data_IF_273103380878
#
_entry.id   IF_273103380878
#
_cell.length_a   1.000
_cell.length_b   1.000
_cell.length_c   1.000
_cell.angle_alpha   90.00
_cell.angle_beta   90.00
_cell.angle_gamma   90.00
#
_symmetry.space_group_name_H-M   'P 1'
#
loop_
_entity.id
_entity.type
_entity.pdbx_description
1 polymer ?
#
# COMPACT_ATOMS: atom_id res chain seq x y z
N UNK A 1 4.56 23.97 -50.97
CA UNK A 1 4.81 24.00 -49.66
C UNK A 1 3.44 23.32 -48.61
N UNK A 2 3.83 21.90 -48.65
CA UNK A 2 2.69 21.25 -48.10
C UNK A 2 2.89 20.85 -46.45
N UNK A 3 1.89 21.28 -46.02
CA UNK A 3 2.44 21.41 -43.95
C UNK A 3 2.09 20.01 -43.58
N UNK A 4 3.08 18.93 -43.72
CA UNK A 4 2.52 17.48 -43.05
C UNK A 4 2.60 17.85 -41.21
N UNK A 5 1.47 17.34 -41.47
CA UNK A 5 0.39 17.21 -39.90
C UNK A 5 0.82 15.89 -39.25
N UNK A 6 2.12 15.87 -38.49
CA UNK A 6 2.54 14.76 -37.17
C UNK A 6 1.13 14.54 -36.44
N UNK A 7 0.66 13.53 -36.80
CA UNK A 7 -0.17 12.90 -35.81
C UNK A 7 0.51 12.52 -34.74
N UNK A 8 0.81 12.72 -33.33
CA UNK A 8 1.30 11.98 -32.09
C UNK A 8 0.87 10.95 -32.09
N UNK A 9 1.52 10.11 -32.00
CA UNK A 9 1.05 8.76 -31.63
C UNK A 9 0.40 8.81 -30.31
N UNK A 10 -1.11 7.97 -30.02
CA UNK A 10 -1.97 7.27 -28.95
C UNK A 10 -0.95 6.48 -27.98
N UNK A 11 -0.69 6.61 -26.93
CA UNK A 11 0.14 5.48 -25.95
C UNK A 11 0.04 4.36 -26.05
N UNK A 12 0.44 3.19 -26.81
CA UNK A 12 0.46 2.18 -26.65
C UNK A 12 -0.46 1.07 -25.62
N UNK A 13 -1.71 1.39 -25.46
CA UNK A 13 -1.87 0.34 -24.16
C UNK A 13 -1.24 -0.60 -24.10
N UNK A 14 -0.24 -0.76 -22.88
CA UNK A 14 0.33 -1.71 -22.62
C UNK A 14 0.60 -3.58 -22.81
N UNK A 15 0.55 -4.28 -23.86
CA UNK A 15 -0.27 -5.46 -23.67
C UNK A 15 0.95 -6.23 -24.05
N UNK A 16 2.27 -5.87 -23.02
CA UNK A 16 3.08 -6.58 -22.50
C UNK A 16 2.54 -7.87 -22.16
N UNK A 17 3.25 -9.41 -22.87
CA UNK A 17 3.08 -10.63 -22.67
C UNK A 17 2.41 -10.73 -20.99
N UNK A 18 1.63 -11.65 -20.33
CA UNK A 18 1.41 -11.60 -18.96
C UNK A 18 2.84 -12.04 -18.32
N UNK A 19 3.36 -12.79 -18.84
CA UNK A 19 4.92 -13.62 -18.67
C UNK A 19 5.77 -12.63 -18.42
N UNK A 20 5.72 -12.11 -19.28
CA UNK A 20 6.95 -10.85 -19.58
C UNK A 20 6.76 -10.20 -18.56
N UNK A 21 5.41 -9.23 -17.97
CA UNK A 21 4.93 -8.75 -16.85
C UNK A 21 5.32 -9.47 -15.74
N UNK A 22 4.80 -10.27 -15.48
CA UNK A 22 5.01 -11.10 -13.93
C UNK A 22 6.34 -11.19 -13.91
N UNK A 23 7.50 -11.69 -14.44
CA UNK A 23 9.01 -11.69 -14.61
C UNK A 23 9.43 -10.11 -13.99
N UNK A 24 9.10 -9.26 -14.53
CA UNK A 24 9.14 -8.59 -14.08
C UNK A 24 8.90 -7.38 -12.88
N UNK A 25 7.50 -7.78 -12.93
CA UNK A 25 7.07 -7.39 -11.16
C UNK A 25 7.57 -8.46 -10.09
N UNK A 26 7.84 -9.24 -10.30
CA UNK A 26 8.41 -10.49 -9.51
C UNK A 26 10.07 -9.92 -9.72
N UNK A 27 10.85 -9.03 -10.16
CA UNK A 27 12.50 -8.88 -10.05
C UNK A 27 12.62 -7.92 -9.41
N UNK A 28 11.33 -7.05 -9.18
CA UNK A 28 11.00 -6.22 -7.61
C UNK A 28 11.04 -6.85 -6.42
N UNK A 29 12.03 -6.18 -5.29
CA UNK A 29 11.99 -6.58 -4.42
C UNK A 29 10.19 -6.49 -3.73
N UNK A 30 9.88 -5.38 -4.21
CA UNK A 30 8.26 -5.41 -3.24
C UNK A 30 7.42 -6.14 -4.18
N UNK A 31 7.40 -6.86 -5.14
CA UNK A 31 6.74 -7.55 -6.17
C UNK A 31 6.54 -8.76 -5.27
N UNK A 32 7.69 -9.45 -5.23
CA UNK A 32 8.04 -10.55 -4.12
C UNK A 32 7.39 -10.35 -2.85
N UNK A 33 7.11 -9.34 -2.32
CA UNK A 33 7.07 -9.22 -1.10
C UNK A 33 5.33 -9.20 -1.02
N UNK A 34 5.22 -8.30 -1.77
CA UNK A 34 3.52 -8.49 -2.29
C UNK A 34 2.98 -9.82 -2.28
N UNK A 35 3.13 -11.06 -3.19
CA UNK A 35 3.49 -12.29 -3.37
C UNK A 35 3.25 -13.02 -1.99
N UNK A 36 4.12 -12.31 -1.16
CA UNK A 36 4.62 -12.91 -0.26
C UNK A 36 3.42 -12.69 1.13
N UNK A 37 2.66 -11.69 0.53
CA UNK A 37 1.66 -10.71 1.83
C UNK A 37 0.92 -11.56 1.25
N UNK A 38 0.09 -11.98 0.23
CA UNK A 38 -0.93 -12.82 -0.07
C UNK A 38 -1.01 -14.01 0.04
N UNK A 39 0.36 -15.27 0.05
CA UNK A 39 0.31 -16.23 0.65
C UNK A 39 0.08 -16.34 2.39
N UNK A 40 0.59 -15.21 2.69
CA UNK A 40 0.36 -15.10 4.07
C UNK A 40 -1.39 -14.96 4.57
N UNK A 41 -1.30 -14.13 4.32
CA UNK A 41 -3.17 -13.77 4.09
C UNK A 41 -3.62 -14.94 3.69
N UNK A 42 -3.96 -15.41 2.52
CA UNK A 42 -5.01 -16.80 2.40
C UNK A 42 -4.11 -17.99 3.36
N UNK A 43 -3.08 -17.90 3.94
CA UNK A 43 -2.86 -19.07 5.12
C UNK A 43 -3.30 -18.83 6.09
N UNK A 44 -3.40 -17.71 6.75
CA UNK A 44 -4.18 -17.22 7.90
C UNK A 44 -6.07 -17.39 7.66
N UNK A 45 -6.30 -16.74 6.70
CA UNK A 45 -7.74 -17.10 6.30
C UNK A 45 -8.16 -19.04 6.46
N UNK A 46 -7.35 -19.49 5.93
CA UNK A 46 -7.68 -21.28 5.82
C UNK A 46 -7.58 -21.13 7.47
N UNK A 47 -6.19 -21.36 7.81
CA UNK A 47 -5.82 -21.19 9.64
C UNK A 47 -7.26 -20.66 10.69
N UNK A 48 -7.98 -19.97 10.19
CA UNK A 48 -8.99 -18.84 10.87
C UNK A 48 -10.30 -19.70 10.50
N UNK A 49 -10.50 -20.50 9.26
CA UNK A 49 -11.79 -21.17 8.92
C UNK A 49 -12.04 -22.71 9.49
N UNK A 50 -13.29 -23.08 9.89
CA UNK A 50 -12.78 -24.49 10.01
C UNK A 50 -12.65 -25.43 9.03
N UNK A 51 -12.49 -24.49 8.14
CA UNK A 51 -12.03 -25.74 6.99
C UNK A 51 -10.57 -26.86 7.14
N UNK A 52 -9.82 -26.75 8.17
CA UNK A 52 -8.77 -27.44 8.42
C UNK A 52 -8.59 -27.64 10.28
N UNK A 53 -9.35 -28.59 10.59
CA UNK A 53 -8.89 -28.87 12.08
C UNK A 53 -7.53 -28.82 12.72
N UNK A 54 -8.04 -28.50 13.93
CA UNK A 54 -6.67 -28.18 15.11
C UNK A 54 -5.67 -28.90 14.88
N UNK A 55 -6.49 -30.74 14.76
CA UNK A 55 -6.25 -31.62 15.29
C UNK A 55 -5.36 -32.45 13.47
N UNK A 56 -5.58 -32.27 12.66
CA UNK A 56 -5.48 -32.22 11.11
C UNK A 56 -3.63 -31.65 11.01
N UNK A 57 -2.80 -33.06 10.72
CA UNK A 57 -1.54 -32.69 10.60
C UNK A 57 -0.60 -31.47 9.88
N UNK A 58 -2.01 -31.37 8.67
CA UNK A 58 -1.53 -29.96 8.18
C UNK A 58 -1.71 -28.64 8.35
N UNK A 59 -2.88 -28.28 9.30
CA UNK A 59 -2.30 -27.17 10.12
C UNK A 59 -1.27 -26.72 10.83
N UNK A 60 -0.60 -27.74 11.80
CA UNK A 60 0.80 -27.48 11.59
C UNK A 60 1.41 -26.69 11.26
N UNK A 61 2.03 -27.85 9.31
CA UNK A 61 2.47 -27.34 8.81
C UNK A 61 1.97 -25.67 8.21
N UNK A 62 0.97 -25.44 7.86
CA UNK A 62 0.57 -24.29 7.37
C UNK A 62 0.95 -22.42 8.12
N UNK A 63 0.72 -23.32 9.86
CA UNK A 63 1.24 -22.26 10.66
C UNK A 63 2.75 -21.83 10.33
N UNK A 64 3.25 -23.07 10.64
CA UNK A 64 5.04 -22.53 10.17
C UNK A 64 4.96 -22.28 9.36
N UNK A 65 4.07 -22.61 8.02
CA UNK A 65 4.64 -21.72 6.45
C UNK A 65 3.84 -20.15 7.03
N UNK A 66 3.12 -20.09 7.60
CA UNK A 66 2.62 -18.47 7.89
C UNK A 66 3.12 -17.37 8.73
N UNK A 67 4.41 -18.24 9.18
CA UNK A 67 5.51 -18.07 9.89
C UNK A 67 6.58 -17.55 9.57
N UNK A 68 7.05 -18.30 8.81
CA UNK A 68 8.45 -18.46 7.94
C UNK A 68 7.89 -17.67 7.26
N UNK A 69 7.06 -17.29 5.78
CA UNK A 69 6.64 -16.25 5.09
C UNK A 69 6.68 -15.15 5.71
N UNK A 70 6.25 -14.68 7.01
CA UNK A 70 5.90 -13.59 7.86
C UNK A 70 7.46 -13.36 7.87
N UNK A 71 8.67 -13.67 8.11
CA UNK A 71 10.03 -13.75 8.60
C UNK A 71 10.61 -13.35 7.36
N UNK A 72 10.79 -14.00 6.17
CA UNK A 72 10.63 -13.54 4.93
C UNK A 72 10.12 -12.07 4.46
N UNK A 73 8.93 -12.06 4.40
CA UNK A 73 8.76 -10.40 4.15
C UNK A 73 9.72 -9.54 4.95
N UNK A 74 9.93 -9.44 6.46
CA UNK A 74 10.54 -8.65 6.86
C UNK A 74 11.84 -8.63 6.24
N UNK A 75 12.69 -9.81 6.21
CA UNK A 75 13.68 -9.41 4.98
C UNK A 75 13.80 -8.52 3.73
N UNK A 76 12.62 -8.76 3.52
CA UNK A 76 12.04 -8.22 1.94
C UNK A 76 12.00 -6.65 1.61
N UNK A 77 11.64 -6.40 3.56
CA UNK A 77 11.68 -4.95 3.63
C UNK A 77 12.81 -3.90 4.30
N UNK A 78 14.26 -4.94 4.36
CA UNK A 78 15.28 -4.49 4.76
C UNK A 78 15.46 -3.02 4.25
N UNK A 79 16.00 -1.87 4.69
CA UNK A 79 16.67 -0.83 3.98
C UNK A 79 15.11 0.07 3.37
N UNK A 80 14.02 -0.60 3.73
CA UNK A 80 12.73 0.38 3.43
C UNK A 80 12.50 1.72 4.13
N UNK A 81 13.16 2.12 5.03
CA UNK A 81 12.93 3.26 5.97
C UNK A 81 13.97 4.00 5.16
N UNK A 82 14.93 4.11 4.23
CA UNK A 82 15.61 4.85 3.13
C UNK A 82 14.62 5.82 2.27
N UNK A 83 13.34 5.10 1.68
CA UNK A 83 12.55 5.45 0.98
C UNK A 83 11.71 6.39 1.94
N UNK A 84 11.43 6.52 2.80
CA UNK A 84 10.82 6.89 3.88
C UNK A 84 11.28 8.21 4.06
N UNK A 85 13.08 8.14 3.98
CA UNK A 85 13.62 9.40 4.76
C UNK A 85 13.64 10.38 3.20
N UNK A 86 13.48 9.94 2.08
CA UNK A 86 13.87 10.57 1.08
C UNK A 86 12.69 11.06 0.64
N UNK A 87 11.43 10.54 0.94
CA UNK A 87 10.18 10.99 0.38
C UNK A 87 10.07 11.94 1.37
N UNK A 88 10.20 12.06 3.07
CA UNK A 88 10.22 13.26 3.61
C UNK A 88 11.22 14.71 2.84
N UNK A 89 12.44 14.00 2.64
CA UNK A 89 13.73 14.99 1.92
C UNK A 89 12.70 15.53 0.84
N UNK A 90 11.77 15.00 0.02
CA UNK A 90 11.31 15.51 -1.66
C UNK A 90 9.84 15.99 -1.00
N UNK A 91 9.71 15.85 -0.41
CA UNK A 91 8.13 16.77 0.27
C UNK A 91 8.02 18.00 0.47
N UNK A 92 6.81 18.74 -0.39
CA UNK A 92 6.75 19.92 -0.86
C UNK A 92 5.68 20.35 0.64
N UNK A 93 7.29 21.29 1.21
CA UNK A 93 6.75 21.81 2.68
C UNK A 93 5.99 23.02 2.40
N UNK A 94 4.89 23.25 1.50
CA UNK A 94 4.52 24.67 0.99
C UNK A 94 3.65 25.35 2.52
N UNK A 95 3.33 24.65 3.33
CA UNK A 95 2.71 24.73 4.94
C UNK A 95 2.76 23.98 5.63
N UNK A 96 2.95 24.65 6.91
CA UNK A 96 3.44 24.29 8.49
C UNK A 96 2.60 22.89 8.64
N UNK A 97 1.35 22.80 8.14
CA UNK A 97 0.30 21.96 8.61
C UNK A 97 1.09 20.61 7.43
N UNK A 98 0.91 20.87 6.17
CA UNK A 98 1.38 19.82 5.19
C UNK A 98 3.10 19.06 5.96
N UNK A 99 4.30 19.95 6.19
CA UNK A 99 5.48 19.44 7.11
C UNK A 99 5.22 19.01 8.22
N UNK A 100 3.66 19.10 9.05
CA UNK A 100 3.44 18.58 10.30
C UNK A 100 2.77 16.62 9.87
N UNK A 101 2.20 16.89 9.18
CA UNK A 101 1.31 15.56 8.50
C UNK A 101 2.19 15.08 7.49
N UNK A 102 2.99 15.20 6.75
CA UNK A 102 4.68 14.93 5.98
C UNK A 102 5.53 14.00 6.96
N UNK A 103 6.08 15.00 8.25
CA UNK A 103 6.90 13.99 9.59
C UNK A 103 6.19 13.32 9.93
N UNK A 104 4.84 13.28 10.55
CA UNK A 104 3.83 11.92 11.13
C UNK A 104 3.53 10.73 10.23
N UNK A 105 3.28 11.14 8.77
CA UNK A 105 3.07 9.74 7.59
C UNK A 105 4.64 9.26 7.52
N UNK A 106 5.55 9.74 7.00
CA UNK A 106 6.66 9.27 6.40
C UNK A 106 7.87 9.62 7.80
N UNK A 107 7.80 9.92 9.11
CA UNK A 107 8.77 9.50 10.26
C UNK A 107 8.43 8.56 10.91
N UNK A 108 6.65 8.24 10.70
CA UNK A 108 6.07 7.17 11.43
C UNK A 108 6.38 6.01 10.99
N UNK A 109 6.59 5.65 9.57
CA UNK A 109 6.56 4.44 8.54
C UNK A 109 8.24 4.17 8.30
N UNK A 110 8.95 5.30 8.38
CA UNK A 110 10.43 5.47 8.84
C UNK A 110 10.81 5.08 9.82
N UNK A 111 10.54 5.33 10.94
CA UNK A 111 10.88 4.74 12.44
C UNK A 111 10.51 3.21 12.22
N UNK A 112 9.14 3.08 11.67
CA UNK A 112 8.26 1.41 12.19
C UNK A 112 9.38 0.53 11.29
N UNK A 113 9.81 0.82 9.62
CA UNK A 113 10.98 -0.09 8.92
C UNK A 113 12.23 0.42 9.75
N UNK A 114 12.34 0.69 10.51
CA UNK A 114 13.65 1.32 11.09
C UNK A 114 13.89 0.11 12.41
N UNK A 115 13.05 0.08 12.96
CA UNK A 115 12.72 -1.11 14.15
C UNK A 115 12.63 -2.14 13.79
N UNK A 116 11.82 -2.31 12.94
CA UNK A 116 11.67 -3.69 12.30
C UNK A 116 12.73 -4.56 11.81
N UNK A 117 13.68 -3.52 11.47
CA UNK A 117 15.41 -4.38 11.14
C UNK A 117 15.74 -5.32 11.75
N UNK A 118 15.61 -4.64 13.66
CA UNK A 118 16.04 -5.56 14.51
C UNK A 118 15.33 -6.18 14.94
N UNK A 119 14.06 -6.57 14.77
CA UNK A 119 12.55 -7.34 15.37
C UNK A 119 13.18 -8.22 14.20
N UNK A 120 13.16 -8.22 13.03
CA UNK A 120 13.64 -9.42 11.92
C UNK A 120 15.46 -9.83 12.27
N UNK A 121 16.45 -9.25 12.93
CA UNK A 121 17.50 -9.81 13.43
C UNK A 121 17.47 -10.69 14.53
N UNK A 122 16.28 -10.27 15.52
CA UNK A 122 16.14 -11.19 16.74
C UNK A 122 15.43 -12.44 16.30
N UNK A 123 14.35 -12.34 15.42
CA UNK A 123 13.80 -13.16 15.10
C UNK A 123 14.43 -14.20 14.00
N UNK A 124 15.24 -13.83 13.30
CA UNK A 124 16.10 -15.08 12.82
C UNK A 124 17.19 -15.61 13.56
N UNK A 125 17.63 -15.17 14.96
CA UNK A 125 18.59 -15.69 15.86
C UNK A 125 19.59 -14.85 15.96
N UNK A 126 19.90 -14.28 14.83
CA UNK A 126 21.21 -12.96 15.40
C UNK A 126 21.53 -12.74 16.88
N UNK A 127 20.44 -11.69 17.01
CA UNK A 127 20.38 -10.87 18.39
C UNK A 127 19.40 -11.36 19.42
N UNK A 128 19.74 -11.53 20.54
CA UNK A 128 19.46 -11.65 21.56
C UNK A 128 17.45 -11.06 21.92
N UNK A 129 16.88 -12.17 21.90
CA UNK A 129 15.32 -11.62 22.08
C UNK A 129 14.80 -10.33 22.80
N UNK A 130 15.69 -10.73 23.83
CA UNK A 130 15.31 -9.97 25.41
C UNK A 130 14.29 -8.66 25.08
N UNK A 131 14.82 -7.88 24.29
CA UNK A 131 14.51 -6.39 23.72
C UNK A 131 13.32 -6.70 22.45
N UNK A 132 13.00 -7.98 21.90
CA UNK A 132 12.22 -8.39 20.89
C UNK A 132 10.60 -7.91 20.85
N UNK A 133 10.11 -8.02 22.18
CA UNK A 133 8.51 -7.61 22.77
C UNK A 133 8.78 -6.04 22.68
N UNK A 134 9.78 -4.91 23.36
CA UNK A 134 9.59 -3.73 23.46
C UNK A 134 9.85 -3.22 22.04
N UNK A 135 10.90 -3.46 21.19
CA UNK A 135 10.95 -3.12 19.95
C UNK A 135 10.09 -3.64 18.91
N UNK A 136 8.87 -4.90 19.12
CA UNK A 136 7.79 -5.04 17.84
C UNK A 136 6.82 -3.78 18.48
N UNK A 137 6.59 -3.56 20.10
CA UNK A 137 5.42 -2.29 20.47
C UNK A 137 5.62 -0.93 20.00
N UNK A 138 7.47 -0.40 19.99
CA UNK A 138 7.47 0.62 19.32
C UNK A 138 7.48 0.92 17.92
N UNK A 139 7.68 -0.40 17.02
CA UNK A 139 7.43 -0.56 16.11
C UNK A 139 5.96 -0.69 15.62
N UNK A 140 4.96 -1.44 16.36
CA UNK A 140 3.44 -0.85 15.80
C UNK A 140 3.24 0.67 16.14
N UNK A 141 3.20 1.05 17.34
CA UNK A 141 3.10 1.93 17.44
C UNK A 141 3.35 3.17 16.32
N UNK A 142 4.88 3.05 16.21
CA UNK A 142 4.65 3.81 15.07
C UNK A 142 4.40 3.43 13.79
N UNK A 143 4.24 2.73 13.33
CA UNK A 143 3.17 2.22 12.17
C UNK A 143 2.22 2.82 12.10
N UNK A 144 1.44 2.38 13.58
CA UNK A 144 0.21 3.18 13.65
C UNK A 144 0.21 4.82 13.25
N UNK A 145 1.06 5.31 13.90
CA UNK A 145 1.25 7.17 13.53
C UNK A 145 1.38 7.35 12.23
N UNK A 146 2.60 6.36 11.20
CA UNK A 146 2.66 6.81 10.25
C UNK A 146 1.06 6.72 9.41
N UNK A 147 0.52 5.88 9.53
CA UNK A 147 -1.16 5.30 8.98
C UNK A 147 -1.88 6.67 9.06
N UNK A 148 -2.07 7.20 10.60
CA UNK A 148 -2.23 8.05 10.68
C UNK A 148 -2.19 9.38 9.88
N UNK A 149 -1.16 9.83 9.39
CA UNK A 149 -0.31 10.61 8.87
C UNK A 149 -0.48 10.43 7.23
N UNK A 150 -0.46 9.73 7.00
CA UNK A 150 -0.60 9.01 5.58
C UNK A 150 -2.48 8.83 5.26
N UNK A 151 -2.82 8.54 6.08
CA UNK A 151 -4.85 8.88 5.36
C UNK A 151 -4.77 10.63 5.59
N UNK A 152 -4.14 11.31 6.70
CA UNK A 152 -4.60 12.34 6.37
C UNK A 152 -4.37 12.98 5.44
N UNK A 153 -3.03 12.53 4.51
CA UNK A 153 -2.53 12.86 3.19
C UNK A 153 -3.30 13.22 2.53
N UNK A 154 -3.74 11.47 2.26
CA UNK A 154 -4.62 10.71 1.47
C UNK A 154 -6.04 11.20 0.84
N UNK A 155 -6.43 11.60 2.19
CA UNK A 155 -8.03 12.20 2.38
C UNK A 155 -7.56 13.66 1.90
N UNK A 156 -7.04 14.98 1.88
CA UNK A 156 -6.62 15.96 1.89
C UNK A 156 -5.99 15.90 0.38
N UNK A 157 -5.30 15.14 -0.26
CA UNK A 157 -5.13 15.19 -1.91
C UNK A 157 -6.51 14.59 -2.68
N UNK A 158 -7.41 13.81 -2.11
CA UNK A 158 -8.92 13.27 -2.33
C UNK A 158 -9.25 14.12 -2.40
N UNK A 159 -9.52 14.94 -1.78
CA UNK A 159 -10.60 16.59 -1.67
C UNK A 159 -9.99 17.81 -2.88
N UNK A 160 -8.60 17.43 -2.71
CA UNK A 160 -8.23 17.99 -4.30
C UNK A 160 -8.49 17.98 -4.90
N UNK A 161 -8.28 16.52 -5.86
CA UNK A 161 -8.89 15.54 -7.01
C UNK A 161 -10.36 15.71 -7.29
N UNK A 162 -11.14 15.53 -6.26
CA UNK A 162 -12.47 15.79 -5.98
C UNK A 162 -13.25 16.83 -6.25
N UNK A 163 -12.57 18.04 -5.98
CA UNK A 163 -12.48 19.67 -6.41
C UNK A 163 -12.30 19.82 -8.04
N UNK A 164 -11.27 19.43 -8.20
CA UNK A 164 -10.34 19.53 -9.77
C UNK A 164 -11.30 18.56 -10.82
N UNK A 165 -12.15 17.55 -10.16
CA UNK A 165 -13.05 16.44 -11.08
C UNK A 165 -14.17 18.14 -11.42
N UNK A 166 -14.90 18.44 -10.33
CA UNK A 166 -15.75 19.48 -10.34
C UNK A 166 -15.71 20.44 -11.26
N UNK A 167 -14.55 21.19 -10.90
CA UNK A 167 -14.14 22.19 -12.26
C UNK A 167 -14.05 21.68 -13.61
N UNK A 168 -13.12 20.80 -13.99
CA UNK A 168 -13.13 20.14 -14.95
C UNK A 168 -14.70 19.98 -15.59
N UNK A 169 -15.48 18.99 -15.01
CA UNK A 169 -16.61 18.58 -15.30
C UNK A 169 -17.54 20.12 -15.75
N UNK A 170 -17.70 21.20 -15.12
CA UNK A 170 -18.49 22.44 -15.31
C UNK A 170 -17.33 23.32 -16.42
N UNK A 171 -16.35 22.88 -16.51
CA UNK A 171 -15.41 23.40 -17.87
C UNK A 171 -15.75 22.87 -19.15
N UNK A 172 -16.64 21.06 -19.38
CA UNK A 172 -16.56 20.47 -20.60
C UNK A 172 -18.56 21.04 -20.57
N UNK A 173 -19.03 21.03 -19.42
CA UNK A 173 -20.50 21.40 -19.89
C UNK A 173 -20.41 22.68 -20.72
N UNK A 174 -19.58 23.93 -20.31
CA UNK A 174 -19.23 25.24 -21.02
C UNK A 174 -19.48 25.01 -22.39
N UNK A 175 -17.54 24.29 -22.30
CA UNK A 175 -17.30 23.64 -23.78
C UNK A 175 -18.47 22.77 -24.73
N UNK A 176 -18.99 22.10 -24.31
CA UNK A 176 -20.63 21.77 -25.08
C UNK A 176 -21.43 22.65 -25.24
N UNK A 177 -21.78 23.57 -24.55
CA UNK A 177 -22.73 25.00 -24.69
C UNK A 177 -22.25 25.72 -25.84
N UNK A 178 -20.97 25.95 -26.07
CA UNK A 178 -20.58 26.79 -27.24
C UNK A 178 -19.77 26.03 -28.19
N UNK A 179 -20.14 24.53 -28.01
CA UNK A 179 -19.71 23.92 -29.31
C UNK A 179 -18.04 24.11 -29.79
N UNK A 180 -17.53 24.11 -28.69
CA UNK A 180 -15.98 23.55 -28.40
C UNK A 180 -15.65 22.25 -28.78
N UNK A 181 -14.35 21.74 -29.12
CA UNK A 181 -14.01 20.06 -29.05
C UNK A 181 -13.93 19.97 -27.45
N UNK A 182 -14.40 19.05 -27.11
CA UNK A 182 -14.74 18.65 -25.37
C UNK A 182 -13.88 17.31 -25.06
N UNK A 183 -13.46 16.72 -26.49
CA UNK A 183 -12.58 15.47 -26.96
C UNK A 183 -11.11 15.68 -25.59
N UNK A 184 -10.48 16.80 -25.38
CA UNK A 184 -8.94 17.19 -24.78
C UNK A 184 -9.84 16.97 -23.29
N UNK A 185 -11.03 17.48 -23.08
CA UNK A 185 -11.39 17.78 -21.50
C UNK A 185 -11.70 16.45 -21.06
N UNK A 186 -12.36 15.65 -21.68
CA UNK A 186 -13.03 14.51 -21.63
C UNK A 186 -11.85 13.06 -21.09
N UNK A 187 -11.08 13.10 -21.86
CA UNK A 187 -9.15 12.40 -21.67
C UNK A 187 -8.97 12.84 -20.78
N UNK A 188 -8.56 13.97 -20.18
CA UNK A 188 -8.52 14.69 -18.83
C UNK A 188 -9.28 14.37 -17.60
N UNK A 189 -10.56 13.96 -18.04
CA UNK A 189 -11.59 13.66 -16.76
C UNK A 189 -11.05 12.33 -16.33
N UNK A 190 -10.99 11.20 -17.47
CA UNK A 190 -10.85 10.03 -17.62
C UNK A 190 -9.78 9.85 -16.75
N UNK A 191 -8.15 10.18 -17.03
CA UNK A 191 -7.37 10.53 -16.37
C UNK A 191 -7.40 10.50 -14.95
N UNK A 192 -8.14 11.85 -14.53
CA UNK A 192 -8.29 12.17 -13.38
C UNK A 192 -8.86 11.21 -12.46
N UNK A 193 -10.16 10.92 -12.92
CA UNK A 193 -10.83 9.35 -12.33
C UNK A 193 -9.78 8.67 -12.01
N UNK A 194 -9.54 7.79 -13.04
CA UNK A 194 -8.31 7.11 -12.52
C UNK A 194 -7.22 7.25 -11.46
N UNK A 195 -6.92 7.70 -11.69
CA UNK A 195 -6.11 8.91 -10.37
C UNK A 195 -7.08 9.30 -9.18
N UNK A 196 -8.46 9.65 -9.38
CA UNK A 196 -8.99 9.41 -7.76
C UNK A 196 -8.90 7.99 -7.45
N UNK A 197 -9.38 6.93 -8.01
CA UNK A 197 -10.03 5.35 -8.01
C UNK A 197 -7.95 4.81 -7.49
N UNK A 198 -6.99 5.33 -7.82
CA UNK A 198 -6.00 4.79 -7.10
C UNK A 198 -5.79 5.51 -6.10
N UNK A 199 -6.30 6.66 -5.85
CA UNK A 199 -5.78 7.15 -4.12
C UNK A 199 -7.44 6.87 -3.73
N UNK A 200 -8.57 6.25 -3.99
CA UNK A 200 -9.03 5.53 -2.71
C UNK A 200 -8.97 4.16 -2.57
N UNK A 201 -8.34 3.68 -3.37
CA UNK A 201 -7.83 2.44 -2.95
C UNK A 201 -6.65 2.43 -2.54
N UNK A 202 -5.88 3.12 -2.56
CA UNK A 202 -4.76 3.50 -1.42
C UNK A 202 -4.85 4.12 0.24
N UNK A 203 -5.95 4.85 -0.11
CA UNK A 203 -6.64 5.23 1.35
C UNK A 203 -7.51 3.56 2.33
N UNK A 204 -7.73 2.78 1.17
CA UNK A 204 -8.66 1.57 1.98
C UNK A 204 -7.51 0.38 2.38
N UNK A 205 -6.10 0.30 1.70
CA UNK A 205 -5.30 -0.18 1.87
C UNK A 205 -4.55 0.47 3.05
N UNK A 206 -4.44 1.51 3.63
CA UNK A 206 -4.18 1.96 4.67
C UNK A 206 -5.04 1.72 5.74
N UNK A 207 -6.03 1.86 5.63
CA UNK A 207 -6.90 1.88 6.66
C UNK A 207 -7.12 0.45 7.40
N UNK A 208 -6.77 -0.50 6.66
CA UNK A 208 -6.54 -1.94 6.32
C UNK A 208 -5.60 -2.40 7.54
N UNK A 209 -4.41 -1.65 6.57
CA UNK A 209 -2.77 -1.91 7.40
C UNK A 209 -3.45 -0.99 8.68
N UNK A 210 -3.50 0.19 9.02
CA UNK A 210 -3.69 0.45 10.14
C UNK A 210 -4.54 -0.21 11.33
N UNK A 211 -5.69 -0.93 11.16
CA UNK A 211 -6.73 -1.78 11.81
C UNK A 211 -5.25 -3.00 12.26
N UNK A 212 -5.00 -3.28 11.22
CA UNK A 212 -3.57 -4.44 11.63
C UNK A 212 -2.45 -3.81 12.54
N UNK A 213 -2.36 -2.57 12.61
CA UNK A 213 -1.32 -2.36 13.36
C UNK A 213 -2.17 -1.88 14.79
N UNK A 214 -3.23 -1.78 14.41
CA UNK A 214 -3.86 -1.54 16.00
C UNK A 214 -4.25 -2.83 16.95
N UNK A 215 -4.41 -3.94 15.91
CA UNK A 215 -4.13 -5.06 16.80
C UNK A 215 -3.39 -5.55 17.32
N UNK A 216 -2.39 -5.30 16.66
CA UNK A 216 -0.70 -5.91 16.87
C UNK A 216 -0.53 -4.64 18.40
N UNK A 217 -0.73 -3.80 18.45
CA UNK A 217 -0.56 -2.93 19.99
C UNK A 217 -1.02 -3.32 20.69
N UNK A 218 -2.78 -3.82 20.83
CA UNK A 218 -3.31 -4.77 21.96
C UNK A 218 -3.34 -6.00 21.95
N UNK A 219 -1.99 -6.65 21.28
CA UNK A 219 -1.82 -8.11 21.71
C UNK A 219 -2.44 -8.79 21.41
N UNK A 220 -3.78 -8.66 20.05
CA UNK A 220 -4.83 -9.44 19.65
C UNK A 220 -5.99 -9.18 20.05
N UNK A 221 -6.05 -8.33 21.42
CA UNK A 221 -7.14 -8.35 22.23
C UNK A 221 -8.05 -7.27 22.15
N UNK A 222 -9.31 -7.99 21.96
CA UNK A 222 -10.41 -6.89 21.55
C UNK A 222 -11.32 -7.53 20.33
N UNK A 223 -12.91 -7.06 20.61
CA UNK A 223 -13.79 -7.71 19.71
C UNK A 223 -13.32 -7.59 18.06
N UNK A 224 -12.92 -6.37 17.85
CA UNK A 224 -11.92 -5.83 16.47
C UNK A 224 -10.70 -6.85 16.17
N UNK A 225 -10.19 -7.47 16.88
CA UNK A 225 -9.08 -8.47 16.86
C UNK A 225 -9.44 -9.71 16.20
N UNK A 226 -10.66 -9.99 15.37
CA UNK A 226 -10.51 -11.24 15.32
C UNK A 226 -9.72 -11.97 14.17
N UNK A 227 -9.42 -13.15 14.07
CA UNK A 227 -8.27 -13.71 13.70
C UNK A 227 -8.55 -13.55 11.94
N UNK A 228 -10.23 -13.98 11.22
CA UNK A 228 -10.51 -14.17 10.42
C UNK A 228 -10.80 -12.30 9.75
N UNK A 229 -11.31 -11.27 10.68
CA UNK A 229 -10.96 -10.31 10.11
C UNK A 229 -9.77 -9.21 10.25
N UNK A 230 -8.33 -9.71 10.77
CA UNK A 230 -7.73 -9.06 10.31
C UNK A 230 -6.58 -10.10 9.36
N UNK A 231 -7.03 -11.16 8.81
CA UNK A 231 -6.36 -11.98 8.12
C UNK A 231 -7.43 -11.41 6.66
N UNK A 232 -8.76 -10.60 6.54
CA UNK A 232 -9.15 -10.24 5.57
C UNK A 232 -9.14 -8.74 5.64
N UNK A 233 -8.57 -7.91 6.13
CA UNK A 233 -8.25 -6.89 6.12
C UNK A 233 -6.56 -6.69 5.88
N UNK A 234 -6.01 -7.84 6.21
CA UNK A 234 -4.29 -8.42 5.30
C UNK A 234 -4.47 -8.35 3.75
N UNK A 235 -5.60 -9.38 3.62
CA UNK A 235 -5.38 -9.76 1.88
C UNK A 235 -6.58 -8.90 1.16
N UNK A 236 -6.90 -7.78 1.86
CA UNK A 236 -7.62 -6.85 0.86
C UNK A 236 -6.60 -5.77 0.45
N UNK A 237 -5.96 -5.31 1.97
CA UNK A 237 -4.30 -4.71 1.33
C UNK A 237 -3.24 -5.25 0.70
N UNK A 238 -2.86 -6.40 1.13
CA UNK A 238 -2.20 -7.21 0.07
C UNK A 238 -2.62 -7.00 -1.14
N UNK A 239 -4.31 -7.67 -2.09
CA UNK A 239 -4.28 -7.48 -3.18
C UNK A 239 -4.47 -5.83 -3.94
N UNK A 240 -4.57 -4.67 -3.03
CA UNK A 240 -4.61 -3.57 -3.72
C UNK A 240 -3.58 -2.88 -3.93
N UNK A 241 -2.64 -3.22 -2.92
CA UNK A 241 -0.83 -3.08 -3.12
C UNK A 241 -0.51 -4.12 -4.21
N UNK A 242 -0.85 -5.18 -4.51
CA UNK A 242 0.01 -5.84 -5.48
C UNK A 242 -0.72 -5.13 -6.86
N UNK A 243 -1.86 -4.53 -6.66
CA UNK A 243 -2.41 -4.13 -8.56
C UNK A 243 -1.71 -2.49 -8.85
N UNK A 244 -1.70 -1.71 -7.58
CA UNK A 244 -0.62 -0.38 -7.78
C UNK A 244 0.64 -0.83 -8.31
N UNK A 245 1.24 -1.83 -7.54
CA UNK A 245 2.70 -2.21 -7.96
C UNK A 245 2.44 -2.84 -9.26
N UNK A 246 1.73 -3.60 -9.63
CA UNK A 246 1.55 -4.06 -10.80
C UNK A 246 1.25 -3.06 -12.03
N UNK A 247 0.87 -2.36 -12.34
CA UNK A 247 0.54 -1.00 -12.96
C UNK A 247 1.59 -0.51 -13.10
N UNK A 248 2.95 -0.23 -12.15
CA UNK A 248 3.57 0.56 -11.71
C UNK A 248 5.01 0.00 -12.45
N UNK A 249 4.61 -1.56 -12.99
CA UNK A 249 6.10 -2.42 -13.88
C UNK A 249 6.21 -2.21 -15.01
#
# INVERSE_FOLDING_TARGET
MESNTQTKPKSPKNNRDFLIHLEAYLAKRDGVDKLLKISRYATKIILSSDLVPATHPFHRRLKTFESNVGLSRKAFRLGKFIQDINSLRSAKLDTTQNVIIALIAYGGEGVYYFVEQFVWLAKSGLISPTHARVLQRISAWAELIGYVGSVSMKVKELKGISFDERCLLSSIEIAVTRGDDVEPEMERLGKLREKKLMKRLSLVQDVADGLMAVADIRDGKGRLSGPLLMASAGMVSAVISTHKNWLSC
#
